data_IF_499870048396
#
_entry.id   IF_499870048396
#
_cell.length_a   1.000
_cell.length_b   1.000
_cell.length_c   1.000
_cell.angle_alpha   90.00
_cell.angle_beta   90.00
_cell.angle_gamma   90.00
#
_symmetry.space_group_name_H-M   'P 1'
#
loop_
_entity.id
_entity.type
_entity.pdbx_description
1 polymer ?
#
# COMPACT_ATOMS: atom_id res chain seq x y z
N UNK A 1 -12.00 -21.03 3.79
CA UNK A 1 -10.30 -20.85 3.80
C UNK A 1 -9.82 -20.20 2.86
N UNK A 2 -9.30 -18.72 2.73
CA UNK A 2 -9.02 -17.84 1.88
C UNK A 2 -7.43 -17.89 1.62
N UNK A 3 -6.96 -18.48 1.30
CA UNK A 3 -5.28 -17.94 1.11
C UNK A 3 -4.54 -16.86 0.66
N UNK A 4 -5.78 -16.28 -0.56
CA UNK A 4 -5.26 -15.03 -1.46
C UNK A 4 -5.50 -13.94 -0.40
N UNK A 5 -7.07 -13.85 0.71
CA UNK A 5 -6.73 -13.17 1.95
C UNK A 5 -5.30 -13.27 2.72
N UNK A 6 -5.00 -14.39 3.02
CA UNK A 6 -3.64 -14.68 4.22
C UNK A 6 -2.82 -13.77 3.22
N UNK A 7 -2.55 -14.16 2.18
CA UNK A 7 -1.23 -14.14 1.34
C UNK A 7 -1.23 -12.43 1.18
N UNK A 8 -2.24 -11.78 1.42
CA UNK A 8 -2.49 -10.36 1.20
C UNK A 8 -2.23 -9.83 2.45
N UNK A 9 -2.58 -10.40 3.86
CA UNK A 9 -2.50 -9.32 4.95
C UNK A 9 -0.83 -9.86 5.69
N UNK A 10 -0.24 -11.29 5.09
CA UNK A 10 1.14 -11.52 5.30
C UNK A 10 2.22 -10.56 4.57
N UNK A 11 1.87 -10.24 3.48
CA UNK A 11 2.80 -9.37 2.53
C UNK A 11 2.53 -7.83 2.88
N UNK A 12 1.71 -7.74 3.77
CA UNK A 12 1.23 -6.28 3.69
C UNK A 12 2.03 -6.08 5.03
N UNK A 13 2.27 -6.90 6.13
CA UNK A 13 2.72 -7.44 7.33
C UNK A 13 4.67 -7.41 7.03
N UNK A 14 4.82 -8.06 6.08
CA UNK A 14 6.40 -8.04 5.79
C UNK A 14 6.63 -6.77 4.92
N UNK A 15 5.86 -6.72 3.86
CA UNK A 15 6.14 -5.35 3.43
C UNK A 15 6.43 -3.82 4.69
N UNK A 16 5.54 -3.98 5.69
CA UNK A 16 6.01 -2.73 6.53
C UNK A 16 7.20 -2.71 7.35
N UNK A 17 7.21 -4.29 7.88
CA UNK A 17 8.49 -4.42 8.17
C UNK A 17 9.79 -4.09 7.87
N UNK A 18 9.74 -4.33 6.19
CA UNK A 18 10.84 -4.00 5.44
C UNK A 18 11.05 -2.66 5.25
N UNK A 19 10.47 -1.78 5.64
CA UNK A 19 10.33 -0.31 5.54
C UNK A 19 10.78 0.46 6.73
N UNK A 20 10.19 -1.09 7.97
CA UNK A 20 11.08 -0.01 9.20
C UNK A 20 12.53 -0.22 8.57
N UNK A 21 12.97 -1.51 8.53
CA UNK A 21 14.07 -1.69 8.29
C UNK A 21 15.30 -0.49 7.72
N UNK A 22 14.48 -0.19 6.14
CA UNK A 22 14.77 1.17 5.65
C UNK A 22 15.47 1.92 6.62
N UNK A 23 14.30 2.54 7.13
CA UNK A 23 14.28 4.17 8.23
C UNK A 23 15.21 3.52 9.17
N UNK A 24 15.62 2.74 9.61
CA UNK A 24 16.40 2.27 10.52
C UNK A 24 17.95 2.10 10.23
N UNK A 25 18.16 1.45 8.97
CA UNK A 25 18.93 1.51 7.79
C UNK A 25 19.61 3.47 7.57
N UNK A 26 18.58 4.36 7.97
CA UNK A 26 18.85 5.42 7.28
C UNK A 26 19.00 5.97 6.23
N UNK A 27 17.65 5.23 5.06
CA UNK A 27 17.62 5.50 3.89
C UNK A 27 16.29 6.87 3.92
N UNK A 28 16.34 7.34 2.82
CA UNK A 28 15.54 8.86 3.22
C UNK A 28 14.05 8.35 3.06
N UNK A 29 13.28 8.36 3.84
CA UNK A 29 11.88 7.86 3.62
C UNK A 29 11.01 8.03 2.54
N UNK A 30 11.31 9.38 2.02
CA UNK A 30 10.41 9.78 0.65
C UNK A 30 10.73 8.21 -0.56
N UNK A 31 12.31 8.44 -0.65
CA UNK A 31 13.31 7.99 -1.96
C UNK A 31 12.98 6.17 -1.43
N UNK A 32 12.77 6.04 -0.65
CA UNK A 32 12.74 4.47 -0.07
C UNK A 32 11.15 3.60 -0.26
N UNK A 33 10.50 4.29 -0.11
CA UNK A 33 8.92 4.47 -0.46
C UNK A 33 8.66 4.29 -1.54
N UNK A 34 8.80 5.49 -2.71
CA UNK A 34 9.15 5.57 -4.06
C UNK A 34 9.41 4.30 -4.74
N UNK A 35 10.84 4.14 -4.06
CA UNK A 35 11.18 3.37 -5.11
C UNK A 35 10.64 1.71 -4.61
N UNK A 36 10.16 1.36 -3.36
CA UNK A 36 9.25 0.36 -2.88
C UNK A 36 8.22 -0.23 -3.83
N UNK A 37 7.41 1.46 -4.21
CA UNK A 37 5.95 1.45 -4.97
C UNK A 37 6.59 1.09 -6.39
N UNK A 38 7.49 1.46 -6.91
CA UNK A 38 7.76 1.32 -8.28
C UNK A 38 8.16 0.33 -8.69
N UNK A 39 9.10 -0.63 -7.56
CA UNK A 39 9.21 -2.09 -7.68
C UNK A 39 7.73 -2.83 -8.14
N UNK A 40 7.02 -2.47 -7.18
CA UNK A 40 5.73 -3.30 -7.36
C UNK A 40 5.27 -3.13 -8.25
N UNK A 41 5.11 -1.95 -8.72
CA UNK A 41 4.02 -1.13 -9.88
C UNK A 41 4.57 -2.38 -11.18
N UNK A 42 6.15 -1.99 -10.95
CA UNK A 42 6.92 -3.01 -12.39
C UNK A 42 6.43 -4.25 -12.19
N UNK A 43 6.25 -4.90 -11.35
CA UNK A 43 5.82 -6.35 -11.18
C UNK A 43 4.20 -6.73 -11.09
N UNK A 44 3.89 -5.62 -11.37
CA UNK A 44 1.92 -5.42 -11.34
C UNK A 44 2.04 -5.76 -13.10
N UNK A 45 2.79 -4.25 -13.87
CA UNK A 45 2.58 -4.50 -15.06
C UNK A 45 2.79 -5.49 -15.85
N UNK A 46 3.77 -6.46 -15.54
CA UNK A 46 4.49 -7.09 -15.84
C UNK A 46 3.54 -8.73 -15.74
N UNK A 47 2.83 -8.31 -14.47
CA UNK A 47 2.08 -9.70 -14.18
C UNK A 47 0.46 -9.32 -14.88
N UNK A 48 0.63 -8.54 -14.99
CA UNK A 48 -1.25 -8.82 -15.28
C UNK A 48 -1.20 -8.78 -17.03
N UNK A 49 -2.61 -9.05 -17.34
CA UNK A 49 -2.68 -9.43 -18.44
C UNK A 49 -3.16 -8.06 -19.88
N UNK A 50 -3.35 -7.40 -18.79
CA UNK A 50 -3.35 -5.65 -19.70
C UNK A 50 -3.51 -4.64 -18.62
N UNK A 51 -2.75 -3.37 -19.27
CA UNK A 51 -2.51 -2.30 -18.49
C UNK A 51 -4.44 -1.57 -17.33
N UNK A 52 -5.31 -1.89 -18.39
CA UNK A 52 -6.47 -1.63 -17.67
C UNK A 52 -6.80 -2.44 -16.32
N UNK A 53 -6.03 -3.60 -16.21
CA UNK A 53 -6.27 -4.68 -15.11
C UNK A 53 -5.72 -4.27 -13.64
N UNK A 54 -3.97 -3.76 -14.17
CA UNK A 54 -3.31 -3.39 -13.07
C UNK A 54 -3.38 -1.99 -12.48
N UNK A 55 -4.11 -1.26 -13.89
CA UNK A 55 -4.65 -0.07 -12.77
C UNK A 55 -5.80 -0.17 -12.25
N UNK A 56 -6.30 -1.42 -12.60
CA UNK A 56 -7.85 -1.26 -11.53
C UNK A 56 -7.19 -1.72 -10.15
N UNK A 57 -6.58 -2.74 -10.39
CA UNK A 57 -5.87 -3.30 -8.64
C UNK A 57 -5.11 -2.41 -8.10
N UNK A 58 -4.49 -1.41 -8.62
CA UNK A 58 -3.32 -0.60 -7.91
C UNK A 58 -4.52 0.54 -7.69
N UNK A 59 -5.57 0.60 -7.94
CA UNK A 59 -6.55 1.54 -7.53
C UNK A 59 -7.14 1.01 -6.33
N UNK A 60 -7.66 -0.16 -6.66
CA UNK A 60 -8.49 -0.37 -5.04
C UNK A 60 -7.44 -1.14 -3.76
N UNK A 61 -5.77 -1.19 -4.29
CA UNK A 61 -5.51 -0.60 -3.11
C UNK A 61 -5.34 0.67 -2.42
N UNK A 62 -5.17 1.17 -3.72
CA UNK A 62 -5.45 2.98 -3.16
C UNK A 62 -6.48 3.11 -2.35
N UNK A 63 -7.90 2.62 -2.92
CA UNK A 63 -8.92 3.30 -2.16
C UNK A 63 -9.02 2.46 -0.46
N UNK A 64 -8.56 1.21 -0.80
CA UNK A 64 -8.13 0.29 0.92
C UNK A 64 -7.54 1.47 1.55
N UNK A 65 -5.78 1.24 1.38
CA UNK A 65 -5.44 2.20 2.20
C UNK A 65 -5.82 3.61 2.45
N UNK A 66 -6.34 4.33 1.35
CA UNK A 66 -7.29 5.61 1.90
C UNK A 66 -8.26 5.46 2.98
N UNK A 67 -9.24 4.42 3.05
CA UNK A 67 -9.87 3.70 4.21
C UNK A 67 -9.30 3.68 5.18
N UNK A 68 -7.77 3.34 5.71
CA UNK A 68 -7.34 2.93 6.33
C UNK A 68 -6.74 3.93 7.17
N UNK A 69 -6.55 5.36 6.30
CA UNK A 69 -6.05 6.42 6.72
C UNK A 69 -6.58 7.41 7.04
N UNK A 70 -7.88 7.54 6.57
CA UNK A 70 -8.89 8.60 7.25
C UNK A 70 -10.29 7.51 7.86
N UNK A 71 -9.72 7.07 8.72
CA UNK A 71 -10.67 6.61 9.76
C UNK A 71 -11.95 7.23 10.43
N UNK A 72 -12.77 6.48 10.26
CA UNK A 72 -14.36 7.11 10.66
C UNK A 72 -14.42 7.92 11.47
N UNK A 73 -13.84 7.66 12.39
CA UNK A 73 -13.38 8.49 14.11
C UNK A 73 -12.30 9.61 13.95
N UNK A 74 -11.65 9.55 13.11
CA UNK A 74 -11.13 11.37 12.68
C UNK A 74 -11.79 11.58 12.15
N UNK A 75 -12.85 11.18 10.66
CA UNK A 75 -13.38 11.81 10.15
C UNK A 75 -14.43 13.00 10.97
N UNK A 76 -15.34 12.23 11.69
CA UNK A 76 -15.88 12.81 12.55
C UNK A 76 -15.17 13.90 13.57
N UNK A 77 -14.20 13.52 13.97
CA UNK A 77 -13.26 14.66 14.66
C UNK A 77 -13.60 15.88 13.80
N UNK A 78 -13.79 15.77 12.19
CA UNK A 78 -13.23 16.59 11.71
C UNK A 78 -13.65 17.93 12.00
N UNK A 79 -14.51 17.92 12.10
CA UNK A 79 -14.43 18.84 12.31
C UNK A 79 -13.36 19.42 12.31
N UNK A 80 -12.92 19.00 12.34
CA UNK A 80 -12.33 19.16 12.20
C UNK A 80 -12.64 20.20 11.45
N UNK A 81 -12.80 20.09 11.55
CA UNK A 81 -13.14 20.71 11.76
C UNK A 81 -13.66 21.32 11.14
N UNK A 82 -13.64 21.44 10.83
CA UNK A 82 -14.02 21.64 10.74
C UNK A 82 -14.27 21.87 10.30
#
# INVERSE_FOLDING_TARGET
>A
MDKAKDDFESASDEMEALLDRFEAAGYNGGAAMGGAMQAIIFRMAIGAPDAATALGFMGSCMSTAALMVTDPDETEHGPRTS
#
